data_IF_788017139446
#
_entry.id   IF_788017139446
#
_cell.length_a   1.000
_cell.length_b   1.000
_cell.length_c   1.000
_cell.angle_alpha   90.00
_cell.angle_beta   90.00
_cell.angle_gamma   90.00
#
_symmetry.space_group_name_H-M   'P 1'
#
loop_
_entity.id
_entity.type
_entity.pdbx_description
1 polymer ?
#
# COMPACT_ATOMS: atom_id res chain seq x y z
N UNK A 1 -11.84 -3.08 -15.09
CA UNK A 1 -12.96 -2.13 -15.64
C UNK A 1 -12.88 -2.44 -17.36
N UNK A 2 -14.19 -2.11 -17.96
CA UNK A 2 -14.46 -2.39 -19.22
C UNK A 2 -13.79 -0.66 -20.38
N UNK A 3 -12.95 -1.37 -21.37
CA UNK A 3 -12.74 0.09 -21.93
C UNK A 3 -13.46 -0.31 -23.28
N UNK A 4 -13.80 0.92 -23.90
CA UNK A 4 -14.31 0.49 -25.53
C UNK A 4 -13.84 1.48 -25.98
N UNK A 5 -13.24 0.60 -27.76
CA UNK A 5 -12.66 1.73 -28.59
C UNK A 5 -13.47 2.08 -29.20
N UNK A 6 -13.21 3.63 -29.43
CA UNK A 6 -14.41 4.41 -30.50
C UNK A 6 -14.16 3.95 -32.47
N UNK A 7 -13.04 3.55 -32.52
CA UNK A 7 -12.88 3.42 -33.91
C UNK A 7 -13.05 2.51 -34.63
N UNK A 8 -13.32 0.66 -33.44
CA UNK A 8 -13.74 -0.29 -33.78
C UNK A 8 -15.00 -1.28 -33.17
N UNK A 9 -15.14 -0.61 -31.74
CA UNK A 9 -15.97 -0.67 -30.95
C UNK A 9 -15.93 -2.09 -30.26
N UNK A 10 -14.72 -2.34 -30.51
CA UNK A 10 -14.17 -3.97 -29.71
C UNK A 10 -14.08 -3.11 -28.18
N UNK A 11 -14.55 -4.30 -27.34
CA UNK A 11 -14.77 -3.88 -25.47
C UNK A 11 -13.75 -5.10 -25.24
N UNK A 12 -12.62 -4.51 -24.41
CA UNK A 12 -11.62 -4.89 -23.50
C UNK A 12 -11.52 -5.14 -21.53
N UNK A 13 -11.53 -6.01 -21.48
CA UNK A 13 -10.92 -5.92 -20.05
C UNK A 13 -9.93 -5.73 -19.52
N UNK A 14 -10.03 -4.99 -18.54
CA UNK A 14 -8.33 -4.04 -18.46
C UNK A 14 -8.74 -3.57 -17.05
N UNK A 15 -7.24 -4.62 -16.12
CA UNK A 15 -7.29 -4.05 -14.78
C UNK A 15 -7.40 -2.44 -14.72
N UNK A 16 -8.07 -2.09 -13.51
CA UNK A 16 -7.90 -0.17 -13.26
C UNK A 16 -6.90 0.07 -12.36
N UNK A 17 -5.88 -1.17 -11.82
CA UNK A 17 -4.66 -0.58 -11.57
C UNK A 17 -3.86 -0.22 -12.70
N UNK A 18 -4.02 -0.70 -14.17
CA UNK A 18 -3.03 -0.53 -14.92
C UNK A 18 -3.17 0.77 -15.73
N UNK A 19 -4.30 1.54 -15.50
CA UNK A 19 -4.34 2.96 -15.93
C UNK A 19 -4.16 3.72 -14.86
N UNK A 20 -4.28 3.31 -13.61
CA UNK A 20 -3.86 3.97 -12.35
C UNK A 20 -4.67 5.29 -11.87
N UNK A 21 -4.36 6.23 -11.06
CA UNK A 21 -4.91 7.28 -11.06
C UNK A 21 -4.79 8.78 -11.83
N UNK A 22 -3.64 8.76 -12.59
CA UNK A 22 -3.46 9.95 -13.27
C UNK A 22 -4.23 9.77 -14.40
N UNK A 23 -4.77 8.63 -14.69
CA UNK A 23 -5.20 8.49 -16.46
C UNK A 23 -4.13 7.91 -17.47
N UNK A 24 -4.36 7.20 -17.99
CA UNK A 24 -3.19 6.56 -19.04
C UNK A 24 -3.64 6.80 -19.97
N UNK A 25 -2.93 6.68 -21.53
CA UNK A 25 -2.89 6.38 -23.17
C UNK A 25 -3.28 4.79 -23.15
N UNK A 26 -4.03 4.39 -23.55
CA UNK A 26 -4.16 3.24 -24.06
C UNK A 26 -4.19 2.82 -25.30
N UNK A 27 -3.97 1.82 -26.27
CA UNK A 27 -4.06 1.43 -27.25
C UNK A 27 -5.11 -0.03 -27.29
N UNK A 28 -5.45 0.27 -28.66
CA UNK A 28 -6.51 -1.01 -28.96
C UNK A 28 -5.65 -2.33 -29.79
N UNK A 29 -6.14 -3.04 -28.94
CA UNK A 29 -5.15 -4.59 -29.72
C UNK A 29 -5.63 -4.93 -31.08
N UNK A 30 -6.91 -4.26 -31.97
CA UNK A 30 -7.76 -5.11 -32.92
C UNK A 30 -7.00 -3.74 -34.14
N UNK A 31 -7.34 -2.63 -33.71
CA UNK A 31 -6.98 -1.45 -34.27
C UNK A 31 -5.85 -0.49 -34.68
N UNK A 32 -5.17 -0.41 -33.27
CA UNK A 32 -4.08 0.30 -33.03
C UNK A 32 -4.66 1.70 -32.50
N UNK A 33 -5.65 1.85 -32.63
CA UNK A 33 -5.76 3.03 -31.94
C UNK A 33 -5.68 3.50 -30.64
N UNK A 34 -5.29 4.48 -30.36
CA UNK A 34 -4.41 5.12 -29.21
C UNK A 34 -5.25 6.35 -28.51
N UNK A 35 -5.77 6.28 -27.72
CA UNK A 35 -6.84 7.37 -26.88
C UNK A 35 -6.60 7.04 -25.10
N UNK A 36 -6.75 8.66 -25.06
CA UNK A 36 -6.75 8.70 -23.05
C UNK A 36 -7.57 7.90 -22.16
N UNK A 37 -7.24 7.56 -21.59
CA UNK A 37 -8.57 6.92 -20.61
C UNK A 37 -8.28 7.38 -19.19
N UNK A 38 -9.40 7.83 -19.17
CA UNK A 38 -9.63 8.73 -17.38
C UNK A 38 -9.67 7.72 -16.47
N UNK A 39 -9.15 8.02 -15.07
CA UNK A 39 -8.84 7.08 -14.01
C UNK A 39 -10.32 6.95 -13.71
N UNK A 40 -10.55 5.34 -13.01
CA UNK A 40 -11.78 5.10 -12.82
C UNK A 40 -12.25 5.85 -11.34
N UNK A 41 -13.88 6.32 -11.50
CA UNK A 41 -14.23 7.27 -10.53
C UNK A 41 -14.46 6.42 -8.92
N UNK A 42 -14.18 5.49 -8.77
CA UNK A 42 -13.93 4.68 -8.05
C UNK A 42 -12.71 4.14 -7.07
N UNK A 43 -11.76 4.82 -7.78
CA UNK A 43 -10.13 5.26 -7.12
C UNK A 43 -10.80 5.99 -5.73
N UNK A 44 -10.10 5.72 -4.49
CA UNK A 44 -10.37 6.76 -3.73
C UNK A 44 -9.31 7.82 -4.23
N UNK A 45 -9.83 9.09 -4.19
CA UNK A 45 -9.21 10.02 -4.32
C UNK A 45 -8.02 10.26 -3.09
N UNK A 46 -6.31 9.74 -3.46
CA UNK A 46 -5.52 9.86 -2.05
C UNK A 46 -5.81 11.69 -1.92
N UNK A 47 -6.49 11.77 -0.93
CA UNK A 47 -5.96 13.01 -0.03
C UNK A 47 -4.80 13.17 0.12
N UNK A 48 -4.41 14.30 -0.41
CA UNK A 48 -2.91 14.51 -0.69
C UNK A 48 -2.67 14.90 0.52
N UNK A 49 -2.09 13.41 1.46
CA UNK A 49 -1.61 14.21 2.80
C UNK A 49 0.08 14.97 2.37
N UNK A 50 0.08 16.30 1.82
CA UNK A 50 1.35 16.89 2.12
C UNK A 50 1.39 17.69 2.82
N UNK A 51 1.04 17.73 3.88
CA UNK A 51 1.20 18.54 5.19
C UNK A 51 1.57 17.58 6.40
N UNK A 52 1.86 16.24 6.35
CA UNK A 52 2.26 15.47 7.46
C UNK A 52 3.94 14.66 7.55
N UNK A 53 4.55 15.22 6.64
CA UNK A 53 6.03 14.65 6.89
C UNK A 53 6.55 15.23 7.89
N UNK A 54 6.19 14.83 9.31
CA UNK A 54 6.44 15.44 10.53
C UNK A 54 7.81 14.29 10.63
N UNK A 55 8.61 14.78 10.52
CA UNK A 55 10.16 14.28 9.96
C UNK A 55 10.23 13.14 11.62
N UNK A 56 10.45 11.44 10.58
CA UNK A 56 10.19 10.42 11.18
C UNK A 56 11.79 10.41 11.08
N UNK A 57 12.69 11.19 11.75
CA UNK A 57 13.56 10.78 12.82
C UNK A 57 13.28 9.76 13.34
N UNK A 58 14.43 8.38 13.32
CA UNK A 58 14.25 7.59 14.06
C UNK A 58 14.08 7.74 15.75
N UNK A 59 12.72 7.72 16.26
CA UNK A 59 12.63 8.09 17.82
C UNK A 59 13.21 7.18 18.51
N UNK A 60 13.93 6.96 18.82
CA UNK A 60 14.69 6.39 19.85
C UNK A 60 14.06 6.25 21.08
N UNK A 61 13.28 5.03 21.52
CA UNK A 61 12.71 5.01 22.41
C UNK A 61 12.61 5.81 23.39
N UNK A 62 11.81 6.82 23.88
CA UNK A 62 11.62 7.52 25.06
C UNK A 62 11.56 6.38 25.84
N UNK A 63 12.90 6.79 27.00
CA UNK A 63 12.99 6.08 28.70
C UNK A 63 11.42 6.59 29.19
N UNK A 64 10.68 5.55 29.85
CA UNK A 64 9.59 5.16 30.55
C UNK A 64 9.42 6.34 31.75
N UNK A 65 9.28 7.39 31.77
CA UNK A 65 9.18 8.48 32.55
C UNK A 65 8.51 7.42 34.49
N UNK A 66 9.49 7.94 35.51
CA UNK A 66 9.97 7.77 36.70
C UNK A 66 8.18 7.45 37.26
N UNK A 67 7.73 6.72 37.79
CA UNK A 67 6.22 6.37 38.23
C UNK A 67 5.53 5.87 37.42
N UNK A 68 5.59 5.32 35.78
CA UNK A 68 4.94 4.77 35.04
C UNK A 68 4.38 3.88 35.65
N UNK A 69 3.12 3.27 35.94
CA UNK A 69 2.13 2.17 36.18
C UNK A 69 1.71 0.61 35.18
N UNK A 70 2.40 1.15 35.02
CA UNK A 70 2.71 -0.18 33.69
C UNK A 70 2.08 -1.91 34.28
N UNK A 71 1.65 -2.17 34.12
CA UNK A 71 1.46 -3.54 34.28
C UNK A 71 2.49 -4.41 34.58
N UNK A 72 3.02 -5.25 35.53
CA UNK A 72 3.77 -6.11 35.58
C UNK A 72 4.05 -7.48 34.76
N UNK A 73 4.47 -7.80 33.50
CA UNK A 73 4.51 -8.79 32.66
C UNK A 73 5.68 -9.97 33.00
N UNK A 74 5.33 -11.15 33.85
CA UNK A 74 6.69 -12.21 34.75
C UNK A 74 7.49 -12.49 33.12
N UNK A 75 8.41 -12.05 33.02
CA UNK A 75 9.44 -13.48 32.21
C UNK A 75 9.53 -14.11 32.36
N UNK A 76 9.20 -15.10 31.87
CA UNK A 76 9.39 -16.78 31.79
C UNK A 76 10.61 -16.96 32.19
N UNK A 77 11.37 -17.48 33.45
CA UNK A 77 12.82 -17.94 33.69
C UNK A 77 12.75 -19.12 32.38
N UNK A 78 13.70 -19.03 31.79
CA UNK A 78 13.97 -20.15 30.41
C UNK A 78 15.16 -20.98 31.49
N UNK A 79 14.31 -21.99 31.77
CA UNK A 79 15.30 -23.54 32.69
C UNK A 79 15.95 -23.76 31.48
N UNK A 80 16.91 -23.45 31.04
CA UNK A 80 18.07 -23.98 30.48
C UNK A 80 18.38 -25.16 31.10
N UNK A 81 17.62 -26.16 31.00
CA UNK A 81 18.26 -27.89 31.40
C UNK A 81 19.35 -28.09 30.83
N UNK A 82 20.68 -27.75 31.67
CA UNK A 82 21.78 -28.73 31.22
C UNK A 82 21.80 -30.07 31.23
N UNK A 83 21.62 -30.12 29.88
CA UNK A 83 21.77 -32.01 29.71
C UNK A 83 23.09 -32.25 29.43
N UNK A 84 24.23 -32.54 30.32
CA UNK A 84 25.51 -33.14 30.04
C UNK A 84 24.91 -34.42 29.79
N UNK A 85 25.88 -35.06 28.45
CA UNK A 85 25.70 -36.23 28.13
C UNK A 85 26.91 -36.83 28.78
N UNK A 86 27.12 -37.92 29.30
CA UNK A 86 28.56 -38.76 29.22
C UNK A 86 29.12 -39.00 28.03
#
# INVERSE_FOLDING_TARGET
MILTCSACTTRFLVDPAAVGRKGRHVRCAKCLHVWFQEPPLDLPKSLALDDAKGEAAPRRPQPLRAGANLPAIPKKRGRLRTALPW
#
